data_IF_258124534869
#
_entry.id   IF_258124534869
#
_cell.length_a   1.000
_cell.length_b   1.000
_cell.length_c   1.000
_cell.angle_alpha   90.00
_cell.angle_beta   90.00
_cell.angle_gamma   90.00
#
_symmetry.space_group_name_H-M   'P 1'
#
loop_
_entity.id
_entity.type
_entity.pdbx_description
1 polymer ?
#
# COMPACT_ATOMS: atom_id res chain seq x y z
N UNK A 1 26.15 -7.34 36.71
CA UNK A 1 25.31 -6.50 37.89
C UNK A 1 25.74 -4.95 37.78
N UNK A 2 25.12 -4.19 37.33
CA UNK A 2 25.13 -2.84 38.34
C UNK A 2 23.39 -1.73 37.41
N UNK A 3 22.67 -1.79 37.79
CA UNK A 3 21.28 -1.28 38.00
C UNK A 3 21.25 0.34 38.10
N UNK A 4 21.59 1.21 37.32
CA UNK A 4 20.99 2.52 37.69
C UNK A 4 19.82 2.95 37.76
N UNK A 5 19.68 3.61 38.83
CA UNK A 5 18.57 3.67 39.29
C UNK A 5 18.11 5.47 38.86
N UNK A 6 17.09 5.34 37.90
CA UNK A 6 16.11 6.33 37.86
C UNK A 6 15.38 7.37 38.84
N UNK A 7 16.34 8.75 39.21
CA UNK A 7 16.01 9.14 40.25
C UNK A 7 14.48 9.87 40.21
N UNK A 8 13.56 9.72 40.95
CA UNK A 8 11.90 10.27 40.58
C UNK A 8 12.12 12.14 40.88
N UNK A 9 11.97 12.99 39.58
CA UNK A 9 11.87 13.97 40.06
C UNK A 9 10.38 14.52 40.31
N UNK A 10 10.33 15.12 41.75
CA UNK A 10 9.63 15.04 42.25
C UNK A 10 9.07 17.08 41.24
N UNK A 11 7.68 16.75 40.84
CA UNK A 11 7.34 17.89 40.57
C UNK A 11 7.12 19.11 41.50
N UNK A 12 8.05 20.17 40.89
CA UNK A 12 7.96 21.44 41.46
C UNK A 12 6.45 22.24 41.23
N UNK A 13 5.70 22.08 42.21
CA UNK A 13 4.51 23.19 42.24
C UNK A 13 4.98 24.57 41.55
N UNK A 14 4.23 25.43 40.17
CA UNK A 14 4.08 26.49 39.97
C UNK A 14 3.24 26.91 40.61
N UNK A 15 3.93 28.07 41.26
CA UNK A 15 2.79 28.93 42.15
C UNK A 15 1.71 30.26 40.53
N UNK A 16 0.99 29.59 40.52
CA UNK A 16 -0.03 30.86 39.82
C UNK A 16 0.04 32.57 40.77
N UNK A 17 0.46 33.33 39.92
CA UNK A 17 0.20 34.38 40.32
C UNK A 17 -0.99 34.92 39.52
N UNK A 18 -2.16 35.25 40.37
CA UNK A 18 -3.31 35.76 39.69
C UNK A 18 -3.21 37.52 40.09
N UNK A 19 -3.58 37.51 39.00
CA UNK A 19 -3.90 39.27 38.49
C UNK A 19 -5.61 39.37 38.40
N UNK A 20 -6.89 39.27 39.37
CA UNK A 20 -7.59 40.31 38.83
C UNK A 20 -9.00 39.91 37.74
N UNK A 21 -9.62 38.62 38.33
CA UNK A 21 -11.51 38.80 38.07
C UNK A 21 -11.86 37.84 38.96
N UNK A 22 -12.57 38.17 39.46
CA UNK A 22 -13.36 36.82 40.08
C UNK A 22 -13.97 35.77 39.49
N UNK A 23 -13.12 34.87 38.70
CA UNK A 23 -13.73 33.90 38.17
C UNK A 23 -13.08 32.62 38.94
N UNK A 24 -13.91 31.48 39.62
CA UNK A 24 -13.85 30.57 40.43
C UNK A 24 -12.89 29.53 39.56
N UNK A 25 -12.29 28.79 39.59
CA UNK A 25 -11.34 28.13 38.80
C UNK A 25 -12.02 26.85 38.51
N UNK A 26 -11.96 26.77 37.04
CA UNK A 26 -12.89 26.05 36.22
C UNK A 26 -12.80 24.70 37.02
N UNK A 27 -13.69 23.98 37.33
CA UNK A 27 -13.56 22.56 38.35
C UNK A 27 -14.44 21.54 37.55
N UNK A 28 -15.65 21.71 37.07
CA UNK A 28 -15.82 20.85 36.36
C UNK A 28 -15.37 20.39 34.64
N UNK A 29 -15.16 19.53 33.81
CA UNK A 29 -15.15 19.12 32.97
C UNK A 29 -15.77 20.21 31.52
N UNK A 30 -16.83 20.53 31.78
CA UNK A 30 -17.49 21.42 30.83
C UNK A 30 -17.04 22.76 30.95
N UNK A 31 -16.55 22.99 32.23
CA UNK A 31 -16.37 24.35 32.64
C UNK A 31 -14.84 24.83 32.16
N UNK A 32 -13.50 23.50 32.19
CA UNK A 32 -12.75 23.69 31.40
C UNK A 32 -12.76 23.57 30.65
N UNK A 33 -13.90 22.66 29.61
CA UNK A 33 -13.61 22.52 28.30
C UNK A 33 -13.91 24.29 27.67
N UNK A 34 -14.84 24.86 28.32
CA UNK A 34 -15.78 26.41 27.80
C UNK A 34 -13.80 27.18 28.23
N UNK A 35 -13.37 27.04 29.04
CA UNK A 35 -12.24 27.63 29.49
C UNK A 35 -11.55 27.98 27.88
N UNK A 36 -11.18 26.86 27.45
CA UNK A 36 -10.04 26.45 26.29
C UNK A 36 -11.00 26.95 24.85
N UNK A 37 -12.05 26.75 25.19
CA UNK A 37 -13.00 27.46 24.05
C UNK A 37 -12.94 29.47 23.86
N UNK A 38 -12.62 29.72 25.23
CA UNK A 38 -13.01 31.12 25.05
C UNK A 38 -11.54 31.46 24.70
N UNK A 39 -10.39 31.13 25.22
CA UNK A 39 -9.21 31.69 25.05
C UNK A 39 -8.68 32.07 23.56
N UNK A 40 -7.79 33.03 22.99
CA UNK A 40 -7.00 33.26 21.33
C UNK A 40 -6.09 32.32 21.49
N UNK A 41 -6.19 31.52 20.70
CA UNK A 41 -5.19 30.27 20.51
C UNK A 41 -3.78 30.92 20.08
N UNK A 42 -4.25 31.74 18.89
CA UNK A 42 -2.87 32.78 18.91
C UNK A 42 -1.66 33.14 19.50
N UNK A 43 -2.10 33.47 20.82
CA UNK A 43 -1.41 33.85 21.71
C UNK A 43 -0.53 32.59 22.67
N UNK A 44 0.79 32.87 23.20
CA UNK A 44 1.82 32.39 23.96
C UNK A 44 0.63 31.71 25.24
N UNK A 45 0.48 32.68 25.97
CA UNK A 45 -0.58 32.16 27.01
C UNK A 45 -1.78 31.34 26.61
N UNK A 46 -2.27 31.12 25.65
CA UNK A 46 -3.29 30.16 25.31
C UNK A 46 -3.10 29.10 24.86
N UNK A 47 -1.99 29.29 23.80
CA UNK A 47 -0.82 27.72 23.67
C UNK A 47 -0.70 27.07 24.87
N UNK A 48 0.25 27.66 26.08
CA UNK A 48 0.11 27.25 26.69
C UNK A 48 -0.93 26.53 27.79
N UNK A 49 -2.07 26.94 27.81
CA UNK A 49 -3.25 26.63 28.48
C UNK A 49 -4.14 25.55 27.69
N UNK A 50 -4.12 25.44 26.59
CA UNK A 50 -4.50 24.43 25.60
C UNK A 50 -3.22 23.11 25.26
N UNK A 51 -2.09 23.31 25.33
CA UNK A 51 -1.09 22.27 25.90
C UNK A 51 -1.37 21.75 26.95
N UNK A 52 -1.29 22.21 28.16
CA UNK A 52 -1.98 22.07 29.09
C UNK A 52 -3.11 21.18 29.48
N UNK A 53 -4.11 21.27 28.74
CA UNK A 53 -5.61 20.88 28.49
C UNK A 53 -5.72 19.35 27.67
N UNK A 54 -4.34 18.91 26.93
CA UNK A 54 -3.74 17.82 26.61
C UNK A 54 -3.69 16.59 27.29
N UNK A 55 -3.51 16.94 28.61
CA UNK A 55 -3.47 16.21 29.86
C UNK A 55 -4.38 15.83 30.83
N UNK A 56 -5.48 16.65 30.42
CA UNK A 56 -6.79 16.62 31.04
C UNK A 56 -7.20 15.27 31.62
N UNK A 57 -8.25 14.80 32.31
CA UNK A 57 -9.17 13.42 32.67
C UNK A 57 -9.65 13.35 31.84
N UNK A 58 -10.71 13.96 31.37
CA UNK A 58 -11.88 14.50 30.33
C UNK A 58 -11.33 14.20 28.76
N UNK A 59 -12.22 13.43 28.37
CA UNK A 59 -11.44 13.25 26.85
C UNK A 59 -11.78 14.23 26.01
N UNK A 60 -13.33 14.72 26.35
CA UNK A 60 -13.72 16.20 25.51
C UNK A 60 -12.79 17.34 25.92
N UNK A 61 -12.61 17.62 26.96
CA UNK A 61 -11.68 18.37 27.03
C UNK A 61 -10.31 18.38 26.79
N UNK A 62 -9.72 17.58 26.54
CA UNK A 62 -8.35 17.12 25.14
C UNK A 62 -8.22 17.23 24.12
N UNK A 63 -9.76 16.37 23.48
CA UNK A 63 -9.60 16.94 22.45
C UNK A 63 -10.05 18.53 22.01
N UNK A 64 -11.23 18.91 22.99
CA UNK A 64 -10.85 20.38 23.04
C UNK A 64 -9.53 21.00 22.28
N UNK A 65 -8.78 20.90 23.37
CA UNK A 65 -7.63 21.24 23.18
C UNK A 65 -6.37 21.19 21.84
N UNK A 66 -6.75 20.11 21.75
CA UNK A 66 -6.15 19.31 20.37
C UNK A 66 -6.61 19.82 19.20
N UNK A 67 -7.63 19.89 19.20
CA UNK A 67 -8.44 20.71 17.64
C UNK A 67 -8.47 21.99 18.10
N UNK A 68 -7.88 22.89 18.87
CA UNK A 68 -7.69 24.13 18.81
C UNK A 68 -6.31 24.61 18.38
N UNK A 69 -5.57 23.96 18.96
CA UNK A 69 -4.10 23.47 18.91
C UNK A 69 -3.95 23.25 17.10
N UNK A 70 -4.67 22.30 17.02
CA UNK A 70 -4.30 22.14 15.57
C UNK A 70 -5.23 22.85 14.15
N UNK A 71 -6.27 23.97 14.45
CA UNK A 71 -6.91 24.81 13.32
C UNK A 71 -5.82 25.62 13.73
N UNK A 72 -5.16 26.17 14.74
CA UNK A 72 -4.54 27.36 14.78
C UNK A 72 -3.04 27.51 13.47
N UNK A 73 -2.97 28.62 12.75
CA UNK A 73 -1.81 28.45 11.52
C UNK A 73 -0.40 28.56 12.51
N UNK A 74 -0.64 29.34 13.23
CA UNK A 74 0.64 29.60 14.37
C UNK A 74 0.95 28.15 15.16
N UNK A 75 0.40 28.23 15.79
CA UNK A 75 0.83 26.31 16.38
C UNK A 75 1.95 25.65 15.97
N UNK A 76 3.35 25.85 16.88
CA UNK A 76 4.64 25.14 15.95
C UNK A 76 4.10 23.62 15.81
N UNK A 77 5.16 23.44 14.97
CA UNK A 77 5.38 21.51 14.83
C UNK A 77 5.38 20.83 15.79
N UNK A 78 6.56 21.53 16.79
CA UNK A 78 6.67 20.72 18.10
C UNK A 78 5.39 20.23 19.25
N UNK A 79 5.19 21.35 18.73
CA UNK A 79 3.13 21.22 19.80
C UNK A 79 2.10 20.73 19.15
N UNK A 80 2.57 20.10 17.61
CA UNK A 80 1.71 19.64 17.40
C UNK A 80 1.90 18.17 17.48
N UNK A 81 3.13 18.08 17.52
CA UNK A 81 3.68 16.75 17.80
C UNK A 81 3.83 15.57 18.87
N UNK A 82 3.10 16.84 20.22
CA UNK A 82 2.72 16.22 21.35
C UNK A 82 1.06 15.59 21.03
N UNK A 83 0.49 16.23 20.29
CA UNK A 83 -1.00 15.55 20.39
C UNK A 83 -0.69 14.08 19.23
N UNK A 84 0.49 13.90 18.18
CA UNK A 84 0.63 11.94 17.95
C UNK A 84 1.04 11.20 19.29
N UNK A 85 1.33 11.33 20.38
CA UNK A 85 1.92 10.57 21.08
C UNK A 85 1.09 10.73 22.42
N UNK A 86 -0.28 11.49 22.32
CA UNK A 86 -1.31 11.22 23.49
C UNK A 86 -1.85 9.76 23.67
N UNK A 87 -2.60 10.04 24.18
CA UNK A 87 -3.46 8.22 25.01
C UNK A 87 -4.33 7.94 23.82
N UNK A 88 -5.45 9.76 24.15
CA UNK A 88 -6.75 9.27 23.13
C UNK A 88 -6.15 9.35 21.63
N UNK A 89 -6.59 8.48 21.01
CA UNK A 89 -6.92 8.34 19.51
C UNK A 89 -7.20 9.73 18.48
N UNK A 90 -8.35 10.18 19.21
CA UNK A 90 -8.47 11.26 18.19
C UNK A 90 -7.95 12.65 18.29
N UNK A 91 -6.77 12.70 19.53
CA UNK A 91 -6.25 13.70 19.43
C UNK A 91 -5.15 13.63 19.12
N UNK A 92 -4.74 12.21 18.95
CA UNK A 92 -3.75 11.53 17.92
C UNK A 92 -3.84 12.20 16.33
N UNK A 93 -4.96 11.49 15.79
CA UNK A 93 -5.59 11.84 14.39
C UNK A 93 -5.39 12.95 14.26
N UNK A 94 -5.93 13.83 15.06
CA UNK A 94 -6.21 15.62 15.10
C UNK A 94 -4.63 16.43 14.96
N UNK A 95 -3.71 15.74 15.87
CA UNK A 95 -2.05 16.22 15.87
C UNK A 95 -1.43 15.60 14.31
N UNK A 96 -1.62 14.05 14.05
CA UNK A 96 -1.98 13.56 12.40
C UNK A 96 -2.21 14.45 11.26
N UNK A 97 -3.25 14.48 11.12
CA UNK A 97 -3.98 15.72 10.30
C UNK A 97 -3.60 17.33 10.13
N UNK A 98 -2.94 17.69 11.18
CA UNK A 98 -2.18 18.96 11.55
C UNK A 98 -1.06 19.00 10.53
N UNK A 99 -0.10 18.10 11.16
CA UNK A 99 0.93 17.46 10.78
C UNK A 99 1.19 17.56 9.00
N UNK A 100 0.03 16.57 9.05
CA UNK A 100 0.14 16.09 7.58
C UNK A 100 -0.42 17.23 6.20
N UNK A 101 -1.30 17.57 6.26
CA UNK A 101 -1.61 19.75 6.20
C UNK A 101 -0.47 20.13 5.68
N UNK A 102 -0.02 20.72 7.12
CA UNK A 102 2.03 21.25 6.96
C UNK A 102 2.79 20.91 6.00
N UNK A 103 2.95 19.52 5.53
CA UNK A 103 3.80 19.09 4.46
C UNK A 103 5.14 19.44 5.00
N UNK A 104 5.87 18.91 4.37
CA UNK A 104 7.60 19.28 4.59
C UNK A 104 7.96 18.04 5.64
N UNK A 105 9.03 18.59 6.16
CA UNK A 105 9.72 17.01 6.99
C UNK A 105 9.14 16.73 8.30
N UNK A 106 8.17 16.98 8.69
CA UNK A 106 7.33 17.54 9.96
C UNK A 106 6.27 16.28 9.68
N UNK A 107 5.91 16.49 8.11
CA UNK A 107 4.98 15.75 8.11
C UNK A 107 5.21 13.83 7.79
N UNK A 108 6.68 13.96 7.28
CA UNK A 108 7.44 12.70 7.11
C UNK A 108 7.66 12.44 8.28
N UNK A 109 7.85 12.74 9.30
CA UNK A 109 8.39 12.46 10.80
C UNK A 109 7.06 11.89 11.34
N UNK A 110 6.01 12.67 11.72
CA UNK A 110 4.77 12.42 11.62
C UNK A 110 4.27 11.14 11.11
N UNK A 111 4.14 10.87 10.14
CA UNK A 111 3.82 9.68 9.49
C UNK A 111 4.44 8.17 9.77
N UNK A 112 5.59 8.33 10.23
CA UNK A 112 6.97 7.45 10.40
C UNK A 112 6.66 6.98 11.84
N UNK A 113 5.86 8.00 12.49
CA UNK A 113 5.48 7.64 13.88
C UNK A 113 4.02 6.96 13.96
N UNK A 114 3.36 7.66 13.16
CA UNK A 114 1.79 6.83 12.95
C UNK A 114 2.05 5.76 12.51
N UNK A 115 2.81 5.32 11.21
CA UNK A 115 2.50 4.15 10.99
C UNK A 115 3.34 2.98 12.48
N UNK A 116 3.53 3.20 13.21
CA UNK A 116 3.73 2.57 14.40
C UNK A 116 2.69 2.20 15.60
N UNK A 117 1.44 3.04 14.95
CA UNK A 117 0.34 3.55 16.03
C UNK A 117 -0.26 2.21 16.45
N UNK A 118 -0.83 1.70 17.69
CA UNK A 118 -1.63 0.57 17.79
C UNK A 118 -3.05 0.96 17.22
N UNK A 119 -3.71 2.21 16.54
CA UNK A 119 -4.84 2.10 15.86
C UNK A 119 -4.82 2.59 14.39
N UNK A 120 -5.33 1.66 13.89
CA UNK A 120 -5.68 1.29 12.20
C UNK A 120 -5.93 2.52 11.69
N UNK A 121 -6.87 3.45 12.12
CA UNK A 121 -7.14 4.98 11.50
C UNK A 121 -6.38 5.57 11.55
N UNK A 122 -5.69 5.92 12.66
CA UNK A 122 -3.91 6.52 12.53
C UNK A 122 -2.84 6.31 11.78
N UNK A 123 -2.77 4.92 11.46
CA UNK A 123 -2.15 4.06 10.13
C UNK A 123 -2.64 4.40 8.87
N UNK A 124 -3.60 4.50 9.00
CA UNK A 124 -4.56 4.54 7.94
C UNK A 124 -4.66 6.36 7.03
N UNK A 125 -4.64 6.85 8.12
CA UNK A 125 -4.20 8.59 7.30
C UNK A 125 -2.54 8.52 6.89
N UNK A 126 -1.69 8.10 7.80
CA UNK A 126 -0.01 8.13 7.13
C UNK A 126 -0.43 7.88 6.09
N UNK A 127 -0.77 6.45 5.66
CA UNK A 127 -0.58 5.54 4.57
C UNK A 127 -0.90 6.54 3.24
N UNK A 128 -2.08 6.88 3.76
CA UNK A 128 -3.33 7.74 2.45
C UNK A 128 -2.59 8.84 2.17
N UNK A 129 -1.30 9.86 2.85
CA UNK A 129 -0.81 11.02 3.04
C UNK A 129 0.56 10.45 2.36
N UNK A 130 1.02 9.50 2.47
CA UNK A 130 2.38 9.12 1.86
C UNK A 130 2.14 8.59 0.09
N UNK A 131 1.10 7.78 0.43
CA UNK A 131 0.24 7.61 -1.15
C UNK A 131 -0.18 8.81 -2.10
N UNK A 132 -0.07 9.74 -1.25
CA UNK A 132 -0.56 11.05 -2.10
C UNK A 132 0.94 11.90 -2.34
N UNK A 133 1.93 11.99 -2.07
CA UNK A 133 2.89 12.64 -2.24
C UNK A 133 3.73 12.44 -3.52
N UNK A 134 3.32 12.92 -4.11
CA UNK A 134 4.17 12.51 -5.64
C UNK A 134 4.88 14.13 -5.58
N UNK A 135 6.10 13.79 -6.64
CA UNK A 135 7.00 12.50 -6.92
C UNK A 135 7.08 11.79 -5.88
N UNK A 136 7.59 10.90 -5.88
CA UNK A 136 7.81 9.96 -4.04
C UNK A 136 9.73 10.35 -3.94
N UNK A 137 9.68 10.81 -2.93
CA UNK A 137 11.04 10.93 -2.42
C UNK A 137 11.38 9.05 -1.96
N UNK A 138 13.01 8.81 -1.93
CA UNK A 138 13.37 7.65 -1.26
C UNK A 138 12.84 7.54 0.27
N UNK A 139 12.64 8.70 1.17
CA UNK A 139 12.06 8.28 2.34
C UNK A 139 10.46 7.68 2.33
N UNK A 140 9.67 8.57 1.22
CA UNK A 140 8.39 7.98 0.95
C UNK A 140 8.27 6.36 0.41
N UNK A 141 9.07 6.08 -0.50
CA UNK A 141 9.26 4.79 -0.69
C UNK A 141 9.39 4.13 0.88
N UNK A 142 10.51 3.82 1.25
CA UNK A 142 10.70 3.32 2.73
C UNK A 142 9.40 3.48 3.62
N UNK A 143 9.05 4.44 3.90
CA UNK A 143 7.73 4.49 4.64
C UNK A 143 6.34 3.21 4.05
N UNK A 144 6.39 3.61 2.75
CA UNK A 144 5.31 2.82 1.96
C UNK A 144 5.61 1.36 2.08
N UNK A 145 7.15 1.33 1.97
CA UNK A 145 7.63 -0.35 2.22
C UNK A 145 6.97 -0.93 3.71
N UNK A 146 7.44 0.13 4.37
CA UNK A 146 6.73 -0.73 6.11
C UNK A 146 5.14 -0.82 6.04
N UNK A 147 4.70 0.33 5.34
CA UNK A 147 2.97 0.32 5.66
C UNK A 147 2.33 -0.90 4.26
N UNK A 148 3.06 -1.54 3.55
CA UNK A 148 2.97 -2.76 3.17
C UNK A 148 2.66 -3.89 3.67
N UNK A 149 3.83 -3.90 4.76
CA UNK A 149 3.35 -5.03 5.78
C UNK A 149 2.80 -5.12 6.84
N UNK A 150 1.78 -4.13 6.76
CA UNK A 150 0.54 -4.01 7.92
C UNK A 150 0.14 -5.06 8.10
N UNK A 151 -0.77 -5.21 9.78
CA UNK A 151 -1.78 -5.86 9.68
C UNK A 151 -2.66 -5.73 9.50
N UNK A 152 -3.27 -4.63 8.71
CA UNK A 152 -4.58 -4.13 8.48
C UNK A 152 -4.52 -4.45 6.75
N UNK A 153 -5.10 -5.23 6.18
CA UNK A 153 -5.54 -4.84 4.50
C UNK A 153 -5.62 -4.01 4.01
N UNK A 154 -6.45 -3.17 4.06
CA UNK A 154 -6.17 -1.68 3.82
C UNK A 154 -5.52 -0.91 3.14
N UNK A 155 -4.91 -0.71 4.72
CA UNK A 155 -3.12 -0.35 4.46
C UNK A 155 -2.41 -1.09 3.59
N UNK A 156 -2.04 -2.23 3.79
CA UNK A 156 -1.18 -2.83 3.01
C UNK A 156 -1.73 -2.82 1.53
N UNK A 157 -2.78 -2.64 1.20
CA UNK A 157 -3.14 -2.21 -0.39
C UNK A 157 -2.99 -1.11 -0.84
N UNK A 158 -3.07 0.19 -0.26
CA UNK A 158 -2.69 1.54 -0.22
C UNK A 158 -1.38 1.30 -0.92
N UNK A 159 -0.51 0.82 0.37
CA UNK A 159 0.72 1.15 0.18
C UNK A 159 1.16 0.34 -1.39
N UNK A 160 0.84 -1.00 -1.19
CA UNK A 160 1.54 -1.36 -2.57
C UNK A 160 1.01 -1.15 -3.84
N UNK A 161 -0.13 -0.40 -4.15
CA UNK A 161 -1.27 -0.04 -5.12
C UNK A 161 -0.18 1.76 -5.25
N UNK A 162 0.29 2.54 -4.46
CA UNK A 162 0.98 3.54 -4.72
C UNK A 162 1.95 3.37 -4.85
N UNK A 163 3.27 2.60 -4.71
CA UNK A 163 4.65 1.84 -5.51
C UNK A 163 4.33 1.18 -6.62
N UNK A 164 2.97 0.95 -7.18
CA UNK A 164 3.04 -0.27 -8.43
C UNK A 164 3.50 0.56 -9.64
N UNK A 165 4.82 0.22 -10.38
CA UNK A 165 4.95 1.34 -11.31
C UNK A 165 4.84 0.69 -12.83
N UNK A 166 3.57 -0.08 -12.57
CA UNK A 166 3.62 -0.75 -14.13
C UNK A 166 2.10 -0.51 -14.46
N UNK A 167 2.49 0.13 -15.99
CA UNK A 167 0.93 0.42 -16.64
C UNK A 167 1.43 0.11 -17.98
N UNK A 168 0.60 -0.54 -18.45
CA UNK A 168 0.06 -0.87 -20.09
C UNK A 168 -1.21 -1.27 -20.46
N UNK A 169 -1.69 -0.18 -21.61
CA UNK A 169 -2.63 -0.78 -22.26
C UNK A 169 -2.42 -2.05 -23.17
N UNK A 170 -2.85 -3.33 -22.89
CA UNK A 170 -2.23 -4.11 -23.81
C UNK A 170 -3.71 -4.97 -24.51
N UNK A 171 -4.38 -3.94 -24.89
CA UNK A 171 -5.63 -4.80 -25.46
C UNK A 171 -5.08 -4.96 -26.95
N UNK A 172 -5.80 -6.33 -26.95
CA UNK A 172 -5.14 -7.25 -28.48
C UNK A 172 -5.70 -6.33 -29.62
N UNK A 173 -4.62 -6.73 -30.94
CA UNK A 173 -5.36 -5.95 -31.77
C UNK A 173 -6.70 -6.09 -32.57
N UNK A 174 -7.64 -7.59 -32.47
CA UNK A 174 -8.09 -7.95 -32.94
C UNK A 174 -9.30 -7.08 -32.24
N UNK A 175 -9.15 -6.76 -31.23
CA UNK A 175 -9.89 -5.65 -30.01
C UNK A 175 -10.01 -3.91 -30.10
N UNK A 176 -9.09 -3.90 -31.19
CA UNK A 176 -9.02 -2.52 -30.92
C UNK A 176 -10.04 -1.95 -32.14
N UNK A 177 -10.82 -0.79 -32.14
CA UNK A 177 -11.99 -0.35 -32.68
C UNK A 177 -11.76 0.03 -34.19
N UNK A 178 -10.19 0.14 -34.58
CA UNK A 178 -9.64 0.67 -35.16
C UNK A 178 -9.17 0.19 -36.72
N UNK A 179 -8.91 -1.53 -36.83
CA UNK A 179 -8.83 -2.13 -37.63
C UNK A 179 -10.26 -2.74 -38.46
N UNK A 180 -10.41 -2.14 -40.02
CA UNK A 180 -11.18 -2.61 -40.97
C UNK A 180 -10.05 -3.82 -41.70
N UNK A 181 -9.65 -4.14 -40.35
CA UNK A 181 -9.19 -5.70 -40.95
C UNK A 181 -9.78 -7.09 -40.43
N UNK A 182 -10.07 -8.11 -41.18
CA UNK A 182 -10.33 -9.34 -40.10
C UNK A 182 -9.25 -10.12 -39.36
N UNK A 183 -9.26 -9.83 -37.88
CA UNK A 183 -7.75 -10.37 -37.10
C UNK A 183 -8.41 -11.35 -36.88
N UNK A 184 -8.29 -13.07 -37.34
CA UNK A 184 -8.23 -14.30 -36.81
C UNK A 184 -7.21 -14.77 -36.03
N UNK A 185 -7.47 -15.85 -35.50
CA UNK A 185 -6.35 -17.02 -34.69
C UNK A 185 -5.60 -17.85 -35.78
N UNK A 186 -4.68 -18.04 -36.19
CA UNK A 186 -3.78 -18.66 -37.15
C UNK A 186 -3.26 -20.08 -37.25
N UNK A 187 -2.63 -19.68 -35.29
CA UNK A 187 -2.43 -20.98 -34.59
C UNK A 187 -2.20 -20.77 -33.39
N UNK A 188 -2.44 -21.55 -32.22
CA UNK A 188 -2.43 -21.68 -31.37
C UNK A 188 -0.80 -22.23 -30.59
N UNK A 189 -0.78 -21.79 -29.69
CA UNK A 189 0.47 -22.53 -29.01
C UNK A 189 0.85 -22.03 -27.63
N UNK A 190 0.15 -23.83 -27.04
CA UNK A 190 -0.02 -24.23 -25.50
C UNK A 190 1.33 -23.62 -24.63
N UNK A 191 1.21 -23.38 -23.44
CA UNK A 191 2.28 -23.26 -22.84
C UNK A 191 2.05 -24.22 -22.16
N UNK A 192 3.37 -25.07 -21.34
CA UNK A 192 3.46 -26.09 -20.76
C UNK A 192 3.04 -26.36 -19.14
N UNK A 193 1.94 -27.09 -18.89
CA UNK A 193 1.36 -26.78 -17.66
C UNK A 193 2.31 -27.26 -16.94
N UNK A 194 3.74 -27.82 -16.98
CA UNK A 194 4.69 -28.68 -15.83
C UNK A 194 5.69 -27.49 -16.02
N UNK A 195 6.87 -27.59 -15.28
CA UNK A 195 8.25 -26.88 -15.15
C UNK A 195 8.14 -25.38 -14.81
N UNK A 196 7.10 -24.74 -14.41
CA UNK A 196 7.19 -23.37 -14.03
C UNK A 196 7.58 -23.51 -12.47
N UNK A 197 8.43 -22.60 -11.96
CA UNK A 197 8.90 -22.18 -10.87
C UNK A 197 7.52 -21.51 -10.40
N UNK A 198 7.49 -21.29 -8.45
CA UNK A 198 6.68 -20.91 -7.80
C UNK A 198 7.17 -20.36 -6.65
N UNK A 199 6.53 -19.61 -6.22
CA UNK A 199 7.02 -18.15 -4.72
C UNK A 199 5.78 -17.76 -4.53
N UNK A 200 5.67 -17.93 -3.00
CA UNK A 200 4.39 -17.22 -2.09
C UNK A 200 5.26 -15.73 -1.64
N UNK A 201 4.25 -15.12 -2.21
CA UNK A 201 5.07 -13.54 -1.78
C UNK A 201 3.60 -12.64 -0.91
N UNK A 202 3.62 -13.49 0.54
CA UNK A 202 3.30 -13.17 2.24
C UNK A 202 3.73 -11.42 2.12
N UNK A 203 4.27 -10.82 1.61
CA UNK A 203 4.70 -9.26 1.77
C UNK A 203 4.48 -8.45 0.97
N UNK A 204 3.68 -9.12 -0.65
CA UNK A 204 3.58 -8.61 -1.76
C UNK A 204 4.17 -7.50 -2.03
N UNK A 205 5.75 -7.85 -2.20
CA UNK A 205 6.67 -6.86 -2.55
C UNK A 205 7.86 -7.61 -3.48
N UNK A 206 7.24 -9.17 -4.01
CA UNK A 206 7.87 -9.35 -4.96
C UNK A 206 8.35 -8.50 -6.89
N UNK A 207 7.27 -7.83 -6.90
CA UNK A 207 7.53 -6.77 -8.03
C UNK A 207 8.28 -5.66 -7.81
N UNK A 208 8.96 -5.13 -6.23
CA UNK A 208 10.20 -4.43 -5.83
C UNK A 208 11.14 -5.28 -5.98
N UNK A 209 11.17 -6.43 -5.46
CA UNK A 209 12.56 -7.19 -5.78
C UNK A 209 12.99 -7.74 -7.21
N UNK A 210 12.07 -6.93 -8.19
CA UNK A 210 12.24 -7.86 -9.64
C UNK A 210 11.99 -8.86 -9.80
N UNK A 211 11.11 -10.10 -9.41
CA UNK A 211 10.92 -11.20 -9.79
C UNK A 211 10.53 -11.60 -10.51
N UNK A 212 10.38 -10.61 -11.51
CA UNK A 212 9.99 -10.70 -12.89
C UNK A 212 10.97 -10.60 -13.67
N UNK A 213 12.16 -10.05 -13.27
CA UNK A 213 13.51 -10.01 -14.37
C UNK A 213 13.89 -11.20 -14.77
N UNK A 214 14.53 -10.97 -16.16
CA UNK A 214 14.83 -12.53 -16.84
C UNK A 214 16.39 -13.08 -16.11
N UNK A 215 17.13 -12.35 -15.19
CA UNK A 215 18.18 -12.61 -14.62
C UNK A 215 17.71 -13.25 -13.26
N UNK A 216 16.40 -13.01 -12.66
CA UNK A 216 16.92 -13.69 -11.12
C UNK A 216 17.00 -15.02 -11.35
N UNK A 217 17.90 -15.42 -10.35
CA UNK A 217 17.93 -16.71 -9.62
C UNK A 217 16.64 -17.60 -8.87
N UNK A 218 16.04 -18.31 -9.83
CA UNK A 218 14.46 -18.90 -8.86
C UNK A 218 15.10 -20.54 -8.80
N UNK A 219 16.87 -20.80 -8.49
CA UNK A 219 17.03 -22.42 -7.57
C UNK A 219 16.21 -22.48 -6.40
N UNK A 220 15.75 -21.49 -5.54
CA UNK A 220 15.27 -21.53 -4.11
C UNK A 220 13.87 -21.57 -4.58
N UNK A 221 12.83 -21.57 -5.35
CA UNK A 221 11.67 -21.65 -5.98
C UNK A 221 11.34 -22.96 -6.05
N UNK A 222 9.74 -23.40 -5.57
CA UNK A 222 8.98 -24.70 -5.29
C UNK A 222 8.76 -24.95 -7.36
N UNK A 223 8.58 -26.05 -7.37
CA UNK A 223 7.83 -26.28 -8.71
C UNK A 223 6.61 -26.36 -8.55
N UNK A 224 5.70 -25.95 -9.05
CA UNK A 224 4.26 -26.27 -9.43
C UNK A 224 3.73 -25.91 -10.88
N UNK A 225 2.85 -26.55 -11.05
CA UNK A 225 2.33 -26.56 -12.34
C UNK A 225 1.40 -25.50 -12.32
N UNK A 226 0.91 -25.40 -13.83
CA UNK A 226 -0.55 -24.54 -13.89
C UNK A 226 -1.17 -25.10 -14.64
N UNK A 227 -3.04 -24.56 -14.55
CA UNK A 227 -3.70 -26.03 -14.85
C UNK A 227 -4.23 -26.51 -13.77
N UNK A 228 -3.88 -26.35 -12.36
CA UNK A 228 -4.27 -26.58 -11.13
C UNK A 228 -4.46 -25.37 -9.86
N UNK A 229 -5.54 -25.42 -9.65
CA UNK A 229 -5.00 -24.57 -8.10
C UNK A 229 -4.10 -24.85 -7.13
N UNK A 230 -3.54 -23.58 -6.65
CA UNK A 230 -2.31 -24.07 -5.98
C UNK A 230 -2.98 -24.76 -4.00
N UNK A 231 -4.23 -24.80 -3.51
CA UNK A 231 -4.69 -25.80 -2.68
C UNK A 231 -4.44 -27.14 -2.89
N UNK A 232 -4.61 -27.95 -4.13
CA UNK A 232 -4.54 -28.96 -3.84
C UNK A 232 -3.08 -29.32 -4.32
N UNK A 233 -1.88 -28.17 -4.67
CA UNK A 233 -0.63 -28.50 -4.74
C UNK A 233 0.18 -28.56 -3.39
N UNK A 234 -0.56 -28.13 -2.25
CA UNK A 234 -0.48 -27.71 -1.08
C UNK A 234 -0.35 -26.39 -0.25
N UNK A 235 -0.45 -25.71 -0.76
CA UNK A 235 -0.47 -24.48 -0.86
C UNK A 235 -1.64 -24.23 0.36
N UNK A 236 -2.06 -24.46 1.24
CA UNK A 236 -3.25 -23.63 1.94
C UNK A 236 -2.80 -21.99 2.15
N UNK A 237 -3.37 -21.53 1.05
CA UNK A 237 -3.11 -19.85 0.90
C UNK A 237 -3.63 -18.76 0.63
N UNK A 238 -4.23 -17.78 1.20
CA UNK A 238 -4.81 -16.21 0.47
C UNK A 238 -3.78 -15.41 0.47
N UNK A 239 -3.49 -15.06 -0.85
CA UNK A 239 -2.64 -14.11 -0.48
C UNK A 239 -2.13 -13.84 -2.05
N UNK A 240 -0.70 -13.44 -2.59
CA UNK A 240 -0.09 -13.16 -3.97
C UNK A 240 1.13 -14.34 -4.47
N UNK A 241 0.89 -15.64 -5.20
CA UNK A 241 2.17 -16.16 -5.73
C UNK A 241 2.51 -15.66 -6.92
N UNK A 242 3.76 -16.05 -7.04
CA UNK A 242 4.58 -15.86 -8.14
C UNK A 242 5.09 -17.08 -9.45
N UNK A 243 4.27 -17.27 -9.99
CA UNK A 243 5.24 -18.12 -11.49
C UNK A 243 6.31 -17.56 -12.41
N UNK A 244 7.15 -18.68 -12.30
CA UNK A 244 7.98 -17.97 -13.81
C UNK A 244 8.35 -19.23 -14.29
N UNK A 245 8.10 -19.09 -16.02
CA UNK A 245 8.20 -20.72 -16.69
C UNK A 245 9.16 -19.94 -18.12
N UNK A 246 10.56 -20.45 -18.30
CA UNK A 246 11.30 -20.58 -19.72
C UNK A 246 10.41 -21.12 -20.76
N UNK A 247 10.02 -20.91 -21.97
CA UNK A 247 9.83 -21.56 -22.67
C UNK A 247 10.69 -21.40 -24.32
N UNK A 248 10.89 -22.16 -25.09
CA UNK A 248 11.28 -22.17 -26.38
C UNK A 248 10.42 -21.93 -27.66
N UNK A 249 10.28 -20.56 -28.18
CA UNK A 249 9.09 -20.55 -29.43
C UNK A 249 9.80 -21.05 -30.98
N UNK A 250 8.68 -21.33 -31.63
CA UNK A 250 8.76 -21.59 -32.80
C UNK A 250 9.90 -20.44 -33.67
N UNK A 251 10.16 -20.40 -34.74
CA UNK A 251 10.57 -19.54 -35.81
C UNK A 251 9.54 -18.61 -36.03
N UNK A 252 9.62 -17.49 -36.32
CA UNK A 252 8.50 -15.95 -36.58
C UNK A 252 7.52 -16.64 -37.42
N UNK A 253 6.27 -16.93 -37.13
CA UNK A 253 5.24 -16.92 -37.81
C UNK A 253 4.50 -15.70 -38.72
N UNK A 254 3.84 -16.29 -39.80
CA UNK A 254 3.55 -15.05 -40.81
C UNK A 254 2.36 -14.43 -39.88
N UNK A 255 2.19 -13.19 -39.07
CA UNK A 255 1.98 -12.70 -38.16
C UNK A 255 1.14 -11.17 -38.19
N UNK A 256 0.28 -10.87 -37.67
CA UNK A 256 0.24 -9.21 -37.52
C UNK A 256 0.03 -8.83 -35.93
N UNK A 257 -0.24 -9.82 -35.15
CA UNK A 257 0.59 -9.87 -33.81
C UNK A 257 0.35 -11.15 -32.93
N UNK A 258 0.58 -11.29 -31.46
CA UNK A 258 0.53 -12.13 -30.64
C UNK A 258 -0.58 -11.69 -29.71
N UNK A 259 -1.07 -12.50 -28.92
CA UNK A 259 -2.05 -12.32 -27.66
C UNK A 259 -1.26 -13.53 -26.70
N UNK A 260 -1.01 -12.97 -25.60
CA UNK A 260 -0.75 -14.22 -24.42
C UNK A 260 -2.72 -14.25 -23.52
N UNK A 261 -2.90 -15.75 -23.92
CA UNK A 261 -4.10 -15.34 -23.62
C UNK A 261 -4.55 -17.25 -22.38
N UNK A 262 -5.24 -16.46 -21.54
CA UNK A 262 -5.30 -16.80 -20.07
C UNK A 262 -6.92 -17.18 -20.00
N UNK A 263 -7.05 -18.49 -20.34
CA UNK A 263 -7.82 -19.07 -20.02
C UNK A 263 -9.34 -18.54 -18.60
N UNK A 264 -8.29 -18.56 -17.47
CA UNK A 264 -8.87 -17.95 -16.10
C UNK A 264 -7.80 -17.45 -14.80
N UNK A 265 -7.37 -16.79 -14.16
CA UNK A 265 -6.55 -16.67 -12.89
C UNK A 265 -7.48 -16.55 -11.62
N UNK A 266 -7.14 -17.44 -10.64
CA UNK A 266 -7.99 -17.04 -9.52
C UNK A 266 -7.12 -16.02 -8.61
N UNK A 267 -7.91 -14.89 -8.35
CA UNK A 267 -8.51 -13.96 -9.37
C UNK A 267 -7.88 -12.81 -10.14
N UNK A 268 -6.76 -12.77 -10.24
CA UNK A 268 -6.24 -11.35 -10.32
C UNK A 268 -4.89 -12.12 -10.86
N UNK A 269 -4.35 -11.49 -12.13
CA UNK A 269 -2.93 -11.42 -12.59
C UNK A 269 -2.14 -10.34 -13.32
N UNK A 270 -1.04 -10.13 -13.16
CA UNK A 270 -0.30 -9.36 -13.46
C UNK A 270 1.14 -10.26 -14.35
N UNK A 271 1.19 -9.60 -15.96
CA UNK A 271 1.74 -10.82 -16.68
C UNK A 271 3.24 -10.24 -17.26
N UNK A 272 4.32 -10.39 -16.98
CA UNK A 272 5.61 -10.16 -18.32
C UNK A 272 6.15 -11.24 -18.70
N UNK A 273 6.45 -10.45 -20.09
CA UNK A 273 7.01 -11.35 -20.92
C UNK A 273 8.88 -10.78 -20.98
N UNK A 274 9.78 -12.06 -20.80
CA UNK A 274 11.20 -11.32 -21.04
C UNK A 274 11.62 -10.06 -20.23
N UNK A 275 10.71 -10.10 -18.82
CA UNK A 275 10.89 -8.93 -18.26
C UNK A 275 10.16 -7.70 -18.34
N UNK A 276 9.56 -7.43 -19.38
CA UNK A 276 8.35 -6.45 -19.47
C UNK A 276 7.29 -6.39 -19.37
N UNK A 277 6.89 -5.67 -18.87
CA UNK A 277 5.23 -5.80 -17.87
C UNK A 277 4.50 -5.89 -19.02
N UNK A 278 3.53 -7.40 -19.52
CA UNK A 278 2.84 -7.16 -20.40
C UNK A 278 1.17 -6.79 -20.31
N UNK A 279 0.63 -6.64 -19.26
CA UNK A 279 -0.42 -6.21 -18.18
C UNK A 279 -0.84 -7.01 -17.47
N UNK A 280 -2.23 -6.61 -17.29
CA UNK A 280 -3.25 -7.46 -15.87
C UNK A 280 -4.55 -7.42 -16.27
N UNK A 281 -4.39 -8.36 -15.55
CA UNK A 281 -6.68 -8.58 -15.46
C UNK A 281 -6.98 -8.25 -13.60
N UNK A 282 -7.20 -7.47 -13.50
CA UNK A 282 -7.41 -6.83 -11.98
C UNK A 282 -8.94 -6.05 -12.32
N UNK A 283 -10.00 -7.33 -12.20
CA UNK A 283 -11.27 -7.41 -12.14
C UNK A 283 -11.98 -7.38 -10.96
N UNK A 284 -10.92 -7.79 -9.82
CA UNK A 284 -11.54 -8.22 -8.42
C UNK A 284 -12.28 -9.79 -8.19
N UNK A 285 -13.02 -9.72 -6.95
CA UNK A 285 -12.93 -11.31 -6.98
C UNK A 285 -14.19 -11.83 -7.94
N UNK A 286 -14.56 -11.19 -8.69
CA UNK A 286 -15.86 -11.83 -9.51
C UNK A 286 -14.98 -12.23 -11.14
N UNK A 287 -13.41 -11.54 -11.02
CA UNK A 287 -12.95 -12.50 -12.50
C UNK A 287 -12.07 -13.68 -12.20
N UNK A 288 -12.01 -14.12 -11.40
CA UNK A 288 -11.70 -15.47 -11.00
C UNK A 288 -12.13 -16.45 -12.08
N UNK A 289 -13.06 -16.55 -12.98
CA UNK A 289 -13.05 -17.91 -13.94
C UNK A 289 -13.65 -16.66 -15.86
N UNK A 290 -13.30 -15.26 -15.57
CA UNK A 290 -12.78 -14.56 -16.62
C UNK A 290 -11.67 -15.01 -17.33
N UNK A 291 -11.94 -15.48 -19.07
CA UNK A 291 -10.89 -15.64 -19.54
C UNK A 291 -10.26 -13.60 -20.23
N UNK A 292 -9.25 -13.60 -20.16
CA UNK A 292 -8.32 -12.60 -20.68
C UNK A 292 -6.80 -12.91 -21.45
N UNK A 293 -6.66 -11.77 -22.47
CA UNK A 293 -5.42 -11.72 -23.36
C UNK A 293 -4.81 -10.34 -23.55
N UNK A 294 -3.57 -10.51 -23.52
CA UNK A 294 -2.73 -9.79 -23.11
C UNK A 294 -1.72 -9.61 -24.82
N UNK A 295 -1.92 -8.27 -25.24
CA UNK A 295 -0.85 -8.32 -26.60
C UNK A 295 0.32 -8.40 -26.19
N UNK A 296 1.11 -9.32 -26.96
CA UNK A 296 2.46 -9.44 -26.44
C UNK A 296 3.51 -9.56 -27.68
N UNK A 297 3.15 -8.87 -28.77
CA UNK A 297 3.19 -8.55 -30.21
C UNK A 297 4.97 -8.04 -30.33
N UNK A 298 5.01 -7.43 -29.28
CA UNK A 298 6.41 -6.85 -29.36
C UNK A 298 7.72 -6.67 -28.32
N UNK A 299 6.88 -8.31 -27.70
CA UNK A 299 7.54 -8.88 -26.17
C UNK A 299 8.13 -10.33 -26.84
N UNK A 300 7.36 -10.77 -27.39
CA UNK A 300 8.22 -12.19 -27.73
C UNK A 300 9.45 -12.02 -29.00
N UNK A 301 10.24 -12.95 -28.12
CA UNK A 301 11.44 -12.97 -29.22
C UNK A 301 11.32 -14.85 -29.86
N UNK A 302 10.89 -14.86 -31.78
CA UNK A 302 10.48 -16.04 -32.26
C UNK A 302 11.63 -16.51 -32.55
N UNK A 303 12.30 -17.78 -32.39
CA UNK A 303 13.07 -18.74 -32.58
C UNK A 303 14.19 -19.05 -31.04
N UNK A 304 13.40 -18.00 -30.30
CA UNK A 304 14.36 -17.90 -28.87
C UNK A 304 13.73 -18.34 -27.63
N UNK A 305 14.40 -18.35 -27.04
CA UNK A 305 13.81 -18.69 -25.37
C UNK A 305 13.49 -17.48 -24.78
N UNK A 306 12.23 -17.45 -23.99
CA UNK A 306 11.08 -16.68 -23.61
C UNK A 306 11.00 -16.61 -22.30
N UNK A 307 10.86 -15.64 -21.34
CA UNK A 307 10.52 -15.72 -20.36
C UNK A 307 9.37 -15.25 -20.03
N UNK A 308 7.91 -16.21 -19.08
CA UNK A 308 6.97 -15.38 -18.69
C UNK A 308 6.78 -15.79 -16.99
N UNK A 309 6.67 -14.41 -16.78
CA UNK A 309 6.45 -14.62 -15.43
C UNK A 309 4.63 -13.72 -15.23
N UNK A 310 4.12 -14.83 -14.51
CA UNK A 310 2.87 -14.46 -13.56
C UNK A 310 2.82 -14.10 -12.24
N UNK A 311 2.20 -13.23 -11.64
CA UNK A 311 1.96 -13.00 -10.54
C UNK A 311 0.62 -13.15 -10.17
N UNK A 312 -0.20 -14.07 -9.71
CA UNK A 312 -1.44 -14.25 -8.86
C UNK A 312 -1.82 -13.56 -7.43
N UNK A 313 -2.88 -12.91 -7.60
CA UNK A 313 -3.22 -12.42 -6.24
C UNK A 313 -4.75 -13.13 -6.05
N UNK A 314 -5.03 -13.65 -5.14
CA UNK A 314 -6.47 -14.09 -4.21
C UNK A 314 -6.59 -13.85 -3.42
N UNK A 315 -8.00 -13.26 -3.21
CA UNK A 315 -8.43 -13.26 -2.22
C UNK A 315 -9.41 -13.55 -1.17
N UNK A 316 -9.76 -14.84 -1.60
CA UNK A 316 -10.83 -15.78 -0.70
C UNK A 316 -10.39 -16.94 -1.44
N UNK A 317 -10.86 -18.45 -0.55
CA UNK A 317 -10.74 -19.80 -1.19
C UNK A 317 -9.69 -20.15 -2.14
N UNK A 318 -10.21 -20.59 -3.17
CA UNK A 318 -8.85 -21.13 -4.05
C UNK A 318 -8.24 -20.30 -5.16
N UNK A 319 -6.98 -20.17 -4.98
CA UNK A 319 -5.84 -19.33 -5.96
C UNK A 319 -5.18 -20.25 -6.90
N UNK A 320 -4.90 -19.53 -8.21
CA UNK A 320 -3.53 -19.44 -9.24
C UNK A 320 -4.12 -19.49 -10.27
N UNK A 321 -2.98 -20.15 -11.01
CA UNK A 321 -3.32 -20.17 -12.63
C UNK A 321 -4.11 -21.81 -13.35
N UNK A 322 -5.22 -21.86 -12.75
CA UNK A 322 -5.95 -22.56 -12.45
C UNK A 322 -6.40 -23.09 -13.85
N UNK A 323 -6.46 -22.34 -15.28
CA UNK A 323 -6.77 -22.70 -16.48
C UNK A 323 -6.05 -22.85 -17.39
N UNK A 324 -6.09 -23.37 -18.68
CA UNK A 324 -4.55 -23.00 -19.72
C UNK A 324 -4.21 -21.74 -19.89
N UNK A 325 -3.03 -21.42 -20.70
CA UNK A 325 -2.31 -20.52 -20.94
C UNK A 325 -1.94 -21.08 -22.57
N UNK A 326 -1.99 -19.75 -23.27
CA UNK A 326 -1.71 -20.21 -24.96
C UNK A 326 -0.77 -18.77 -25.28
N UNK A 327 -0.21 -18.83 -26.36
CA UNK A 327 0.15 -17.67 -27.50
C UNK A 327 -0.99 -18.14 -28.78
N UNK A 328 -1.79 -17.34 -28.85
CA UNK A 328 -2.45 -17.07 -30.20
C UNK A 328 -1.69 -16.06 -31.10
N UNK A 329 -1.69 -16.15 -31.90
CA UNK A 329 -0.69 -15.65 -33.46
C UNK A 329 -1.81 -15.84 -34.17
N UNK A 330 -1.92 -14.38 -34.95
CA UNK A 330 -2.95 -13.04 -34.98
C UNK A 330 -2.49 -12.73 -36.58
N UNK A 331 -3.72 -13.17 -37.69
CA UNK A 331 -3.11 -12.32 -38.93
C UNK A 331 -4.53 -12.05 -39.34
#
# INVERSE_FOLDING_TARGET
MRRIRWGTLTLAGILMISLGCAGTTPTTPAQRRMALLQVDPATAEAQTQLLAGLSDEDPLVRRTAARRLAMTPTTSVESLTLLIDNEDILVRRTGLSALLGRGGDGALVASARALADSNVMVRLAAVEYLAAARPFSDRVLDLLARASEDGDDKIRVIATRATWPFYRSATSIRDQQTTDVDVRVTQTIPLPAAGWKFQLDPQRHGHRLEWFAPGLDDNGWDDMAIEQVWQDAGYDYIGVGWYRRTIQLPDEPDLRGADLAFGAVDESAWVWVNGVYAGDHDTGPAGWNESFRLDVTGLLKWGETNQITVRAMNTAHAGGVYKPVVIEVLR
#
